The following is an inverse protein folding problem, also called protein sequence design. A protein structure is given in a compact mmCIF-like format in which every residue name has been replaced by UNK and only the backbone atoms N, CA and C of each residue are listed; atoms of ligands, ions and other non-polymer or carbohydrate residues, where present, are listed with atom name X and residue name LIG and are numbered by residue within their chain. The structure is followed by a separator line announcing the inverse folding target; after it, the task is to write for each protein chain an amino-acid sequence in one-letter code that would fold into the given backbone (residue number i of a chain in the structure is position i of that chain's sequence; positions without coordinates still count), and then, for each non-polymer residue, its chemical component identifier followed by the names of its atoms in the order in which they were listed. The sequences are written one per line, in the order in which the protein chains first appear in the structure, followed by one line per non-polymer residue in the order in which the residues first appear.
data_IF_444094152354
#
_entry.id   IF_444094152354
#
_cell.length_a   1.000
_cell.length_b   1.000
_cell.length_c   1.000
_cell.angle_alpha   90.00
_cell.angle_beta   90.00
_cell.angle_gamma   90.00
#
_symmetry.space_group_name_H-M   'P 1'
#
loop_
_entity.id
_entity.type
_entity.pdbx_description
1 polymer ?
#
# COMPACT_ATOMS: atom_id res chain seq x y z
N UNK A 1 18.78 -37.58 -26.62
CA UNK A 1 17.40 -36.90 -26.12
C UNK A 1 17.06 -37.45 -24.94
N UNK A 2 17.05 -38.72 -24.37
CA UNK A 2 16.74 -39.09 -23.42
C UNK A 2 17.47 -38.84 -21.93
N UNK A 3 18.82 -38.73 -22.27
CA UNK A 3 19.86 -38.47 -21.56
C UNK A 3 19.87 -36.56 -20.77
N UNK A 4 19.70 -35.73 -22.18
CA UNK A 4 19.38 -34.65 -21.87
C UNK A 4 18.55 -33.95 -21.08
N UNK A 5 17.60 -34.84 -21.30
CA UNK A 5 15.89 -34.50 -20.75
C UNK A 5 16.09 -34.90 -19.22
N UNK A 6 17.09 -35.90 -18.92
CA UNK A 6 17.17 -36.34 -17.37
C UNK A 6 18.24 -35.49 -17.01
N UNK A 7 19.30 -34.82 -17.66
CA UNK A 7 20.46 -34.11 -16.76
C UNK A 7 19.55 -32.59 -16.99
N UNK A 8 18.68 -32.21 -17.62
CA UNK A 8 17.93 -31.28 -17.25
C UNK A 8 16.97 -31.53 -15.91
N UNK A 9 16.15 -32.72 -15.65
CA UNK A 9 15.69 -32.71 -14.78
C UNK A 9 16.61 -32.66 -13.36
N UNK A 10 17.41 -33.63 -13.09
CA UNK A 10 18.60 -33.61 -12.25
C UNK A 10 19.04 -32.18 -11.94
N UNK A 11 19.34 -31.00 -12.73
CA UNK A 11 19.94 -29.77 -12.99
C UNK A 11 18.52 -29.16 -11.89
N UNK A 12 17.26 -29.05 -12.58
CA UNK A 12 16.42 -28.29 -11.77
C UNK A 12 15.84 -28.65 -10.39
N UNK A 13 16.42 -30.37 -10.18
CA UNK A 13 16.36 -30.80 -8.80
C UNK A 13 17.13 -29.84 -8.21
N UNK A 14 18.54 -30.20 -8.32
CA UNK A 14 19.75 -29.76 -7.78
C UNK A 14 19.70 -27.83 -7.45
N UNK A 15 18.91 -27.03 -8.20
CA UNK A 15 18.78 -25.89 -8.00
C UNK A 15 17.72 -25.77 -7.20
N UNK A 16 16.72 -26.54 -6.95
CA UNK A 16 15.04 -26.80 -5.93
C UNK A 16 15.84 -26.79 -4.70
N UNK A 17 17.03 -27.79 -4.42
CA UNK A 17 17.12 -28.22 -2.77
C UNK A 17 18.60 -27.34 -2.41
N UNK A 18 19.39 -26.47 -3.64
CA UNK A 18 19.84 -25.11 -3.13
C UNK A 18 21.20 -25.37 -3.42
N UNK A 19 21.72 -26.54 -4.18
CA UNK A 19 23.02 -27.08 -4.33
C UNK A 19 23.32 -26.42 -5.76
N UNK A 20 23.31 -24.87 -5.94
CA UNK A 20 23.50 -23.93 -7.16
C UNK A 20 24.75 -24.04 -7.78
N UNK A 21 26.09 -25.02 -7.45
CA UNK A 21 27.32 -25.03 -7.41
C UNK A 21 26.95 -26.16 -9.22
N UNK A 22 26.27 -27.32 -8.43
CA UNK A 22 26.54 -28.78 -9.23
C UNK A 22 24.75 -27.99 -9.95
N UNK A 23 24.15 -27.48 -10.06
CA UNK A 23 23.42 -27.18 -10.90
C UNK A 23 23.51 -25.98 -11.46
N UNK A 24 24.52 -25.15 -11.44
CA UNK A 24 25.45 -24.21 -12.76
C UNK A 24 26.25 -25.07 -13.80
N UNK A 25 27.15 -26.06 -13.20
CA UNK A 25 28.13 -27.41 -13.37
C UNK A 25 27.24 -27.73 -14.46
N UNK A 26 26.54 -28.51 -13.94
CA UNK A 26 25.46 -29.21 -14.79
C UNK A 26 24.61 -28.70 -16.07
N UNK A 27 24.62 -27.31 -15.97
CA UNK A 27 23.78 -26.48 -16.58
C UNK A 27 24.14 -26.28 -18.00
N UNK A 28 25.90 -25.65 -17.31
CA UNK A 28 26.82 -25.41 -18.28
C UNK A 28 27.10 -26.78 -18.71
N UNK A 29 26.95 -27.98 -18.93
CA UNK A 29 27.51 -28.78 -19.73
C UNK A 29 26.60 -29.11 -20.73
N UNK A 30 25.00 -29.08 -20.07
CA UNK A 30 23.53 -29.09 -20.91
C UNK A 30 23.89 -28.36 -22.29
N UNK A 31 24.49 -26.71 -21.92
CA UNK A 31 24.78 -25.96 -22.78
C UNK A 31 25.09 -26.40 -23.80
N UNK A 32 26.46 -26.91 -23.40
CA UNK A 32 27.38 -27.40 -24.47
C UNK A 32 26.71 -28.46 -25.58
N UNK A 33 26.25 -29.35 -25.06
CA UNK A 33 25.24 -30.14 -26.20
C UNK A 33 23.62 -29.20 -26.49
N UNK A 34 23.21 -28.41 -26.26
CA UNK A 34 22.36 -27.73 -26.85
C UNK A 34 22.45 -25.90 -26.35
N UNK A 35 22.94 -25.38 -27.23
CA UNK A 35 23.41 -23.73 -27.08
C UNK A 35 22.18 -22.75 -26.79
N UNK A 36 21.12 -23.45 -27.37
CA UNK A 36 19.76 -22.82 -27.39
C UNK A 36 18.68 -23.06 -26.65
N UNK A 37 18.45 -23.89 -25.82
CA UNK A 37 18.08 -24.21 -24.66
C UNK A 37 17.84 -23.39 -24.07
N UNK A 38 16.34 -22.69 -23.95
CA UNK A 38 15.85 -21.52 -22.86
C UNK A 38 16.23 -21.63 -21.68
N UNK A 39 15.04 -23.26 -21.23
CA UNK A 39 15.34 -23.45 -20.27
C UNK A 39 16.49 -23.69 -19.35
N UNK A 40 18.15 -23.90 -19.80
CA UNK A 40 18.92 -24.01 -19.52
C UNK A 40 19.41 -22.74 -18.76
N UNK A 41 19.55 -21.47 -19.43
CA UNK A 41 19.44 -20.09 -19.20
C UNK A 41 18.73 -19.66 -18.66
N UNK A 42 17.60 -20.19 -18.23
CA UNK A 42 16.77 -19.95 -17.26
C UNK A 42 17.05 -20.30 -15.38
N UNK A 43 17.59 -21.87 -16.54
CA UNK A 43 17.99 -22.15 -14.90
C UNK A 43 19.46 -21.87 -14.26
N UNK A 44 20.29 -21.34 -14.84
CA UNK A 44 21.36 -20.86 -14.83
C UNK A 44 20.89 -18.98 -14.13
N UNK A 45 20.21 -18.22 -14.94
CA UNK A 45 19.59 -17.24 -14.63
C UNK A 45 19.92 -17.29 -13.03
N UNK A 46 18.59 -17.92 -12.83
CA UNK A 46 18.20 -18.60 -11.30
C UNK A 46 19.73 -18.94 -10.54
N UNK A 47 20.21 -19.98 -10.71
CA UNK A 47 21.18 -19.87 -9.98
C UNK A 47 22.07 -19.10 -9.62
N UNK A 48 22.90 -18.57 -10.21
CA UNK A 48 23.38 -17.44 -10.29
C UNK A 48 22.77 -16.23 -9.57
N UNK A 49 21.50 -15.85 -9.75
CA UNK A 49 20.66 -14.85 -8.98
C UNK A 49 20.59 -15.31 -6.98
N UNK A 50 20.43 -16.88 -7.11
CA UNK A 50 20.59 -17.15 -5.45
C UNK A 50 21.44 -17.15 -4.85
N UNK A 51 22.79 -16.90 -5.73
CA UNK A 51 24.36 -17.34 -5.63
C UNK A 51 24.74 -15.57 -5.52
N UNK A 52 23.86 -14.54 -6.06
CA UNK A 52 24.10 -12.86 -5.73
C UNK A 52 25.24 -12.72 -7.11
N UNK A 53 25.50 -13.41 -8.00
CA UNK A 53 26.20 -13.51 -8.96
C UNK A 53 25.28 -12.65 -10.24
N UNK A 54 25.24 -11.20 -9.72
CA UNK A 54 24.26 -10.41 -10.74
C UNK A 54 24.82 -10.27 -12.11
N UNK A 55 25.99 -10.31 -12.41
CA UNK A 55 26.12 -10.29 -14.58
C UNK A 55 25.33 -11.14 -14.96
N UNK A 56 25.94 -12.27 -14.26
CA UNK A 56 26.26 -13.92 -14.97
C UNK A 56 24.66 -14.08 -15.11
N UNK A 57 23.93 -13.77 -14.04
CA UNK A 57 22.39 -13.86 -13.63
C UNK A 57 21.49 -13.43 -14.99
N UNK A 58 22.27 -11.89 -14.82
CA UNK A 58 21.69 -10.71 -15.89
C UNK A 58 21.78 -11.64 -17.61
N UNK A 59 22.73 -12.21 -18.09
CA UNK A 59 23.20 -12.39 -18.74
C UNK A 59 22.38 -13.54 -19.41
N UNK A 60 22.33 -14.69 -18.76
CA UNK A 60 21.38 -15.73 -18.53
C UNK A 60 20.36 -15.17 -19.19
N UNK A 61 19.19 -14.76 -18.33
CA UNK A 61 18.29 -14.07 -18.29
C UNK A 61 17.69 -13.44 -19.61
N UNK A 62 18.95 -12.86 -20.44
CA UNK A 62 19.00 -11.97 -21.20
C UNK A 62 18.49 -12.77 -22.52
N UNK A 63 19.65 -13.94 -22.63
CA UNK A 63 19.68 -14.96 -23.40
C UNK A 63 18.52 -15.70 -23.34
N UNK A 64 17.79 -15.88 -22.69
CA UNK A 64 16.14 -16.57 -22.18
C UNK A 64 15.18 -15.91 -22.77
N UNK A 65 15.27 -14.50 -22.74
CA UNK A 65 14.57 -13.34 -23.58
C UNK A 65 14.24 -13.27 -24.79
N UNK A 66 15.69 -13.59 -25.59
CA UNK A 66 15.90 -13.70 -26.73
C UNK A 66 15.36 -15.21 -27.48
N UNK A 67 15.73 -15.95 -26.85
CA UNK A 67 15.53 -17.21 -27.57
C UNK A 67 13.95 -17.22 -27.46
N UNK A 68 12.97 -16.64 -25.99
CA UNK A 68 11.72 -16.67 -26.25
C UNK A 68 11.09 -15.97 -24.87
N UNK A 69 10.75 -15.11 -25.31
CA UNK A 69 10.40 -14.48 -24.59
C UNK A 69 8.97 -14.09 -23.76
N UNK A 70 8.96 -15.03 -22.46
CA UNK A 70 7.75 -15.36 -21.67
C UNK A 70 7.36 -14.33 -20.22
N UNK A 71 6.66 -14.88 -19.78
CA UNK A 71 6.17 -14.01 -18.66
C UNK A 71 6.90 -14.64 -17.31
N UNK A 72 7.30 -15.72 -17.25
CA UNK A 72 8.44 -16.37 -16.37
C UNK A 72 9.61 -15.63 -16.68
N UNK A 73 10.25 -14.89 -18.03
CA UNK A 73 11.30 -14.45 -18.15
C UNK A 73 11.12 -13.19 -17.66
N UNK A 74 10.41 -12.22 -18.20
CA UNK A 74 10.35 -11.48 -17.38
C UNK A 74 10.27 -10.64 -15.76
N UNK A 75 9.36 -12.00 -15.44
CA UNK A 75 9.47 -12.19 -14.03
C UNK A 75 10.56 -11.95 -13.22
N UNK A 76 11.26 -13.12 -13.92
CA UNK A 76 12.68 -13.49 -13.57
C UNK A 76 13.90 -12.23 -13.30
N UNK A 77 13.65 -11.33 -14.77
CA UNK A 77 14.69 -10.53 -15.06
C UNK A 77 13.86 -9.40 -14.01
N UNK A 78 12.78 -9.39 -13.54
CA UNK A 78 12.20 -8.35 -12.66
C UNK A 78 12.53 -7.97 -11.22
N UNK A 79 12.83 -9.69 -10.96
CA UNK A 79 13.21 -10.04 -9.36
C UNK A 79 15.01 -9.76 -9.31
N UNK A 80 15.61 -10.13 -10.52
CA UNK A 80 16.90 -9.97 -10.39
C UNK A 80 17.11 -8.80 -11.03
N UNK A 81 16.44 -7.96 -10.86
CA UNK A 81 16.28 -6.05 -10.50
C UNK A 81 15.82 -5.23 -9.50
N UNK A 82 14.76 -5.87 -8.81
CA UNK A 82 14.68 -5.70 -7.67
C UNK A 82 15.47 -6.03 -6.30
N UNK A 83 16.40 -7.06 -6.64
CA UNK A 83 17.51 -8.15 -5.80
C UNK A 83 18.13 -6.38 -5.79
N UNK A 84 18.59 -6.16 -7.39
CA UNK A 84 20.05 -4.94 -6.97
C UNK A 84 19.18 -3.74 -7.03
N UNK A 85 18.16 -3.66 -6.25
CA UNK A 85 18.06 -2.70 -5.49
C UNK A 85 17.46 -1.40 -6.46
N UNK A 86 17.32 -2.03 -8.29
CA UNK A 86 17.07 -1.06 -9.44
C UNK A 86 15.87 -0.88 -9.47
N UNK A 87 14.50 -0.53 -8.68
CA UNK A 87 13.29 -0.38 -8.53
C UNK A 87 12.63 -0.24 -9.69
N UNK A 88 13.46 1.03 -10.18
CA UNK A 88 12.23 1.36 -11.58
C UNK A 88 12.46 0.12 -13.00
N UNK A 89 13.49 -0.62 -13.05
CA UNK A 89 13.83 -1.32 -14.02
C UNK A 89 13.32 -2.89 -13.70
N UNK A 90 12.54 -3.18 -12.27
CA UNK A 90 12.04 -3.77 -12.04
C UNK A 90 11.12 -3.80 -12.21
N UNK A 91 9.93 -2.81 -12.33
CA UNK A 91 8.74 -2.37 -12.71
C UNK A 91 8.83 -2.24 -13.94
N UNK A 92 9.48 -2.25 -14.77
CA UNK A 92 9.59 -2.08 -16.52
C UNK A 92 9.27 -3.49 -16.78
N UNK A 93 10.02 -4.36 -16.19
CA UNK A 93 10.33 -5.61 -16.34
C UNK A 93 8.89 -6.42 -16.13
N UNK A 94 8.29 -5.99 -14.77
CA UNK A 94 6.86 -6.41 -14.15
C UNK A 94 5.97 -6.04 -15.31
N UNK A 95 6.26 -4.51 -15.74
CA UNK A 95 5.06 -4.84 -16.81
C UNK A 95 4.97 -5.21 -18.12
N UNK A 96 6.28 -5.98 -18.95
CA UNK A 96 6.19 -6.64 -19.63
C UNK A 96 5.73 -7.57 -19.46
N UNK A 97 5.94 -7.91 -18.24
CA UNK A 97 4.87 -9.37 -17.78
C UNK A 97 3.46 -9.32 -17.76
N UNK A 98 2.97 -8.20 -17.27
CA UNK A 98 1.71 -7.85 -17.47
C UNK A 98 0.91 -8.17 -18.55
N UNK A 99 1.39 -7.03 -19.78
CA UNK A 99 1.88 -7.14 -21.15
C UNK A 99 1.04 -8.73 -21.39
N UNK A 100 2.41 -8.94 -21.33
CA UNK A 100 1.94 -10.76 -22.03
C UNK A 100 0.56 -11.30 -21.15
N UNK A 101 0.64 -11.38 -19.75
CA UNK A 101 -0.54 -11.86 -19.02
C UNK A 101 -0.79 -11.32 -17.68
N UNK A 102 -1.62 -10.54 -17.75
CA UNK A 102 -2.53 -9.55 -16.53
C UNK A 102 -3.12 -10.78 -16.21
N UNK A 103 -3.73 -10.16 -14.58
CA UNK A 103 -4.16 -10.74 -13.75
C UNK A 103 -3.59 -12.10 -12.64
N UNK A 104 -1.98 -11.57 -12.90
CA UNK A 104 -1.31 -12.92 -11.98
C UNK A 104 -0.66 -12.27 -11.20
N UNK A 105 -1.15 -13.29 -9.60
CA UNK A 105 -0.79 -12.51 -8.42
C UNK A 105 0.76 -11.92 -8.59
N UNK A 106 1.70 -12.91 -8.41
CA UNK A 106 2.97 -12.72 -8.73
C UNK A 106 3.52 -11.20 -9.35
N UNK A 107 3.06 -11.09 -10.68
CA UNK A 107 3.21 -9.29 -11.04
C UNK A 107 2.72 -8.67 -9.98
N UNK A 108 1.50 -8.27 -9.62
CA UNK A 108 0.94 -7.24 -9.28
C UNK A 108 1.51 -7.35 -8.06
N UNK A 109 2.11 -8.50 -6.78
CA UNK A 109 2.91 -8.54 -5.85
C UNK A 109 4.22 -7.83 -5.92
N UNK A 110 4.96 -8.52 -7.12
CA UNK A 110 6.10 -7.85 -7.41
C UNK A 110 6.34 -6.48 -7.18
N UNK A 111 5.37 -6.27 -8.39
CA UNK A 111 5.14 -4.59 -9.00
C UNK A 111 5.14 -3.74 -7.61
N UNK A 112 4.08 -4.20 -6.41
CA UNK A 112 3.49 -3.20 -5.48
C UNK A 112 4.67 -3.14 -4.93
N UNK A 113 5.38 -4.13 -4.48
CA UNK A 113 7.11 -4.15 -3.64
C UNK A 113 8.15 -2.92 -4.05
N UNK A 114 8.18 -3.01 -5.49
CA UNK A 114 9.08 -2.30 -6.19
C UNK A 114 8.57 -0.65 -6.06
N UNK A 115 7.44 -0.46 -6.33
CA UNK A 115 6.52 0.96 -5.97
C UNK A 115 6.88 1.03 -4.49
N UNK A 116 6.48 0.19 -3.15
CA UNK A 116 6.66 0.92 -1.62
C UNK A 116 8.66 0.73 -1.81
N UNK A 117 9.03 0.31 -2.23
CA UNK A 117 10.75 0.44 -2.20
C UNK A 117 10.85 1.99 -2.82
N UNK A 118 10.30 2.25 -3.98
CA UNK A 118 10.62 4.13 -4.40
C UNK A 118 9.40 4.74 -3.49
N UNK A 119 8.42 4.90 -2.83
CA UNK A 119 7.83 5.41 -1.81
C UNK A 119 6.60 5.76 -2.67
N UNK A 120 6.62 5.51 -3.61
CA UNK A 120 5.61 5.42 -4.60
C UNK A 120 4.11 5.03 -4.09
N UNK A 121 3.79 5.44 -2.81
CA UNK A 121 2.38 4.30 -2.15
C UNK A 121 0.84 4.47 -2.94
N UNK A 122 1.02 5.00 -3.62
CA UNK A 122 -0.63 5.39 -4.26
C UNK A 122 -0.47 3.94 -4.99
N UNK A 123 0.58 3.76 -6.33
CA UNK A 123 1.06 2.92 -7.24
C UNK A 123 1.27 1.55 -6.28
N UNK A 124 2.15 1.67 -5.02
CA UNK A 124 2.32 0.65 -4.47
C UNK A 124 0.63 -0.33 -3.92
N UNK A 125 -0.24 0.61 -3.43
CA UNK A 125 -0.98 0.43 -2.75
C UNK A 125 -2.48 0.13 -3.94
N UNK A 126 -2.31 0.56 -5.29
CA UNK A 126 -3.02 0.28 -6.15
C UNK A 126 -2.83 -1.27 -6.93
N UNK A 127 -1.56 -1.27 -6.85
CA UNK A 127 -0.39 -2.70 -7.41
C UNK A 127 -1.18 -3.72 -5.99
N UNK A 128 -1.31 -3.96 -5.20
CA UNK A 128 -1.50 -4.64 -4.01
C UNK A 128 -3.13 -4.88 -4.28
N UNK A 129 -3.66 -3.69 -4.36
CA UNK A 129 -4.82 -4.27 -4.66
C UNK A 129 -5.51 -5.58 -5.86
N UNK A 130 -4.76 -5.24 -7.29
CA UNK A 130 -5.03 -6.17 -7.96
C UNK A 130 -4.27 -7.22 -7.47
N UNK A 131 -3.21 -7.34 -7.12
CA UNK A 131 -3.19 -8.87 -6.13
C UNK A 131 -3.62 -9.60 -5.08
N UNK A 132 -4.42 -8.76 -4.59
CA UNK A 132 -5.37 -8.70 -3.47
C UNK A 132 -7.10 -9.52 -4.69
N UNK A 133 -7.61 -8.68 -5.24
CA UNK A 133 -8.43 -9.27 -6.71
C UNK A 133 -7.98 -10.18 -7.11
N UNK A 134 -6.94 -10.89 -7.43
CA UNK A 134 -6.40 -11.59 -8.10
C UNK A 134 -6.30 -13.11 -7.04
N UNK A 135 -6.19 -13.12 -5.51
CA UNK A 135 -6.22 -14.09 -4.63
C UNK A 135 -6.34 -13.33 -3.18
N UNK A 136 -7.37 -13.46 -2.67
CA UNK A 136 -8.03 -12.54 -1.68
C UNK A 136 -7.00 -13.05 -0.47
N UNK A 137 -6.71 -12.35 0.27
CA UNK A 137 -5.38 -12.97 2.00
C UNK A 137 -5.97 -11.88 2.64
N UNK A 138 -6.31 -12.61 3.60
CA UNK A 138 -6.17 -10.87 4.72
C UNK A 138 -4.79 -10.60 5.11
N UNK A 139 -3.77 -11.35 5.09
CA UNK A 139 -2.04 -10.83 4.87
C UNK A 139 -2.49 -9.55 4.14
N UNK A 140 -2.63 -9.38 2.42
CA UNK A 140 -2.67 -8.30 2.31
C UNK A 140 -3.50 -7.49 2.43
N UNK A 141 -4.87 -7.42 3.12
CA UNK A 141 -5.60 -6.45 3.44
C UNK A 141 -5.20 -5.77 4.70
N UNK A 142 -4.09 -6.92 5.47
CA UNK A 142 -3.46 -5.92 6.69
C UNK A 142 -2.17 -4.99 6.14
N UNK A 143 -1.82 -5.09 4.94
CA UNK A 143 -0.76 -4.44 4.06
C UNK A 143 -1.62 -3.16 3.57
N UNK A 144 -2.96 -3.36 2.85
CA UNK A 144 -2.93 -2.40 1.88
C UNK A 144 -3.85 -1.73 3.20
N UNK A 145 -4.73 -1.89 3.68
CA UNK A 145 -5.27 -0.91 4.49
C UNK A 145 -4.18 -0.05 5.37
N UNK A 146 -3.60 0.08 6.11
CA UNK A 146 -2.76 1.13 6.66
C UNK A 146 -2.01 2.12 5.33
N UNK A 147 -1.46 1.34 4.60
CA UNK A 147 -0.65 1.87 3.35
C UNK A 147 -1.42 2.60 2.67
N UNK A 148 -3.13 2.72 2.19
CA UNK A 148 -3.50 3.21 1.76
C UNK A 148 -3.91 4.60 2.79
N UNK A 149 -3.97 4.38 3.94
CA UNK A 149 -4.38 5.88 4.71
C UNK A 149 -3.27 6.71 4.62
N UNK A 150 -2.08 6.06 4.78
CA UNK A 150 -0.55 6.99 4.30
C UNK A 150 -0.21 7.80 3.49
N UNK A 151 -0.85 6.61 2.28
CA UNK A 151 -1.31 7.59 0.77
C UNK A 151 -2.48 8.02 0.69
N UNK A 152 -3.31 8.87 1.20
CA UNK A 152 -4.09 9.15 1.42
C UNK A 152 -5.06 8.35 0.42
N UNK A 153 -5.11 7.54 0.30
CA UNK A 153 -6.61 6.81 -0.61
C UNK A 153 -7.28 6.51 0.45
N UNK A 154 -8.45 7.55 1.37
CA UNK A 154 -9.21 7.21 2.27
C UNK A 154 -10.12 6.11 1.92
N UNK A 155 -10.98 6.19 0.79
CA UNK A 155 -12.15 5.25 0.17
C UNK A 155 -11.21 4.01 0.03
N UNK A 156 -9.99 3.53 -0.45
CA UNK A 156 -9.73 2.27 -0.09
C UNK A 156 -9.01 1.62 1.20
N UNK A 157 -8.70 2.43 1.88
CA UNK A 157 -8.47 2.92 3.32
C UNK A 157 -9.64 2.40 4.24
N UNK A 158 -10.57 2.78 4.11
CA UNK A 158 -12.22 2.59 4.93
C UNK A 158 -13.04 1.07 3.91
N UNK A 159 -13.11 1.02 2.86
CA UNK A 159 -12.90 -0.88 2.23
C UNK A 159 -12.15 -1.82 2.51
N UNK A 160 -10.91 -1.82 2.56
CA UNK A 160 -9.98 -2.79 3.70
C UNK A 160 -9.83 -2.75 5.62
N UNK A 161 -9.61 -1.63 6.12
CA UNK A 161 -10.18 -1.77 6.86
C UNK A 161 -11.98 -2.75 7.36
N UNK A 162 -12.83 -2.65 6.73
CA UNK A 162 -13.71 -2.89 6.70
C UNK A 162 -13.75 -4.15 6.70
N UNK A 163 -13.14 -4.89 5.42
CA UNK A 163 -12.79 -6.16 5.58
C UNK A 163 -12.06 -7.05 6.65
N UNK A 164 -10.77 -6.36 7.34
CA UNK A 164 -10.86 -6.86 8.19
C UNK A 164 -11.33 -6.88 9.76
N UNK A 165 -12.18 -6.25 9.59
CA UNK A 165 -13.23 -5.92 10.33
C UNK A 165 -14.01 -6.87 10.60
N UNK A 166 -14.46 -7.62 9.59
CA UNK A 166 -15.21 -8.73 9.07
C UNK A 166 -14.45 -10.34 10.01
N UNK A 167 -13.14 -10.32 9.89
CA UNK A 167 -12.54 -11.26 10.07
C UNK A 167 -12.06 -11.33 11.67
N UNK A 168 -11.93 -10.28 12.14
CA UNK A 168 -11.31 -10.10 13.54
C UNK A 168 -11.86 -8.54 14.13
N UNK A 169 -12.23 -8.66 15.34
CA UNK A 169 -12.65 -7.13 15.91
C UNK A 169 -11.56 -6.74 16.42
N UNK A 170 -11.16 -5.48 16.17
CA UNK A 170 -9.71 -5.06 16.65
C UNK A 170 -9.72 -3.47 17.34
N UNK A 171 -9.52 -3.11 17.94
CA UNK A 171 -9.68 -1.90 18.22
C UNK A 171 -9.08 -0.48 17.31
N UNK A 172 -7.52 -0.96 17.07
CA UNK A 172 -6.87 -0.62 15.98
C UNK A 172 -7.69 -0.32 14.72
N UNK A 173 -8.15 -1.33 14.46
CA UNK A 173 -9.04 -1.48 12.59
C UNK A 173 -10.12 -0.58 12.77
N UNK A 174 -10.64 -0.28 13.93
CA UNK A 174 -11.94 0.74 14.17
C UNK A 174 -11.17 2.20 14.36
N UNK A 175 -10.59 2.20 14.60
CA UNK A 175 -9.51 3.56 15.12
C UNK A 175 -9.39 4.05 13.82
N UNK A 176 -8.53 3.54 12.99
CA UNK A 176 -7.80 3.85 11.48
C UNK A 176 -9.04 4.02 10.75
N UNK A 177 -10.23 2.97 11.19
CA UNK A 177 -11.36 3.21 9.71
C UNK A 177 -12.10 4.32 10.47
N UNK A 178 -11.98 5.10 11.45
CA UNK A 178 -12.79 6.20 11.62
C UNK A 178 -11.73 7.50 11.46
N UNK A 179 -10.75 7.66 11.36
CA UNK A 179 -9.46 8.54 10.49
C UNK A 179 -10.04 8.24 9.15
N UNK A 180 -10.08 7.30 8.46
CA UNK A 180 -10.46 7.48 7.22
C UNK A 180 -11.59 8.04 6.41
N UNK A 181 -12.92 7.80 7.57
CA UNK A 181 -13.93 8.65 7.56
C UNK A 181 -14.32 9.71 7.64
N UNK A 182 -13.22 10.41 8.69
CA UNK A 182 -13.03 11.97 8.95
C UNK A 182 -12.37 12.63 7.18
N UNK A 183 -11.28 12.20 7.29
CA UNK A 183 -10.79 12.45 5.89
C UNK A 183 -11.47 12.55 4.80
N UNK A 184 -12.80 11.60 5.31
CA UNK A 184 -13.89 11.73 3.67
C UNK A 184 -14.81 13.03 4.02
N UNK A 185 -14.69 13.04 5.29
CA UNK A 185 -15.74 13.96 5.37
C UNK A 185 -16.95 13.47 5.77
N UNK A 186 -17.29 11.89 6.54
CA UNK A 186 -17.77 10.76 6.51
C UNK A 186 -18.06 10.73 8.04
N UNK A 187 -18.57 11.72 8.51
CA UNK A 187 -18.20 12.28 9.82
C UNK A 187 -19.19 11.08 11.17
N UNK A 188 -20.21 11.12 10.88
CA UNK A 188 -21.45 9.87 11.60
C UNK A 188 -20.38 9.16 11.73
N UNK A 189 -19.71 8.24 10.51
CA UNK A 189 -19.64 7.06 10.40
C UNK A 189 -18.22 7.01 11.22
N UNK A 190 -17.68 8.04 10.78
CA UNK A 190 -16.44 8.19 11.80
C UNK A 190 -16.50 8.04 13.51
N UNK A 191 -17.41 8.67 13.99
CA UNK A 191 -17.70 8.83 15.74
C UNK A 191 -18.41 7.67 15.83
N UNK A 192 -19.09 6.79 15.23
CA UNK A 192 -19.50 5.49 15.22
C UNK A 192 -17.70 4.48 15.41
N UNK A 193 -17.09 4.58 14.49
CA UNK A 193 -16.02 3.78 14.59
C UNK A 193 -15.05 3.71 15.56
N UNK A 194 -14.92 5.51 15.85
CA UNK A 194 -14.37 5.31 17.57
C UNK A 194 -14.79 5.05 18.46
N UNK A 195 -16.26 5.22 18.63
CA UNK A 195 -16.61 4.93 19.85
C UNK A 195 -16.87 2.80 19.66
N UNK A 196 -17.06 2.79 18.88
CA UNK A 196 -16.45 1.29 18.89
C UNK A 196 -14.78 0.74 19.28
N UNK A 197 -14.45 1.51 18.42
CA UNK A 197 -12.79 1.35 19.14
C UNK A 197 -12.55 1.51 20.45
N UNK A 198 -13.38 2.56 21.08
CA UNK A 198 -12.62 2.59 22.59
C UNK A 198 -13.75 1.19 23.53
N UNK A 199 -14.93 1.13 23.29
CA UNK A 199 -15.12 0.02 23.82
C UNK A 199 -14.65 -1.41 23.61
N UNK A 200 -13.94 -1.78 22.39
CA UNK A 200 -13.32 -2.94 22.31
C UNK A 200 -11.70 -2.71 23.18
N UNK A 201 -11.41 -1.87 23.05
CA UNK A 201 -9.92 -1.30 24.00
C UNK A 201 -10.49 -0.86 25.17
N UNK A 202 -11.23 -0.95 26.08
CA UNK A 202 -11.68 -1.48 27.56
C UNK A 202 -12.00 -2.78 27.59
N UNK A 203 -12.41 -3.55 26.47
CA UNK A 203 -12.62 -5.57 26.86
C UNK A 203 -11.07 -5.99 26.42
N UNK A 204 -10.55 -5.32 26.27
CA UNK A 204 -9.72 -6.28 26.07
C UNK A 204 -7.95 -6.23 26.34
N UNK A 205 -8.24 -4.94 27.38
CA UNK A 205 -6.44 -4.94 27.97
C UNK A 205 -5.11 -5.25 27.53
N UNK A 206 -5.55 -5.45 26.35
CA UNK A 206 -3.92 -6.02 25.51
C UNK A 206 -3.53 -5.16 24.60
N UNK A 207 -4.38 -3.77 24.40
CA UNK A 207 -3.29 -2.48 23.22
C UNK A 207 -3.66 -1.85 24.18
N UNK A 208 -2.95 -0.89 23.60
CA UNK A 208 -2.12 0.23 24.92
C UNK A 208 -3.35 1.35 24.45
N UNK A 209 -3.90 1.99 25.47
CA UNK A 209 -5.23 2.99 25.82
C UNK A 209 -4.72 3.27 24.80
N UNK A 210 -6.24 4.23 23.80
CA UNK A 210 -5.95 4.74 23.16
C UNK A 210 -6.35 6.15 23.96
N UNK A 211 -5.90 6.54 24.78
CA UNK A 211 -5.40 7.64 25.33
C UNK A 211 -4.99 8.98 24.96
N UNK A 212 -4.55 8.69 23.48
CA UNK A 212 -3.02 9.48 23.05
C UNK A 212 -3.95 10.19 21.23
N UNK A 213 -5.16 9.31 21.25
CA UNK A 213 -5.23 10.11 19.73
C UNK A 213 -7.55 9.52 19.66
N UNK A 214 -7.60 10.69 21.06
CA UNK A 214 -9.04 10.25 21.25
C UNK A 214 -9.74 11.82 20.29
N UNK A 215 -11.25 11.53 20.07
CA UNK A 215 -11.94 12.41 19.94
C UNK A 215 -12.08 13.37 21.27
N UNK A 216 -12.30 12.86 22.36
CA UNK A 216 -12.45 13.50 23.62
C UNK A 216 -10.85 13.97 23.54
N UNK A 217 -9.40 14.15 23.26
CA UNK A 217 -8.54 15.02 23.06
C UNK A 217 -8.72 16.37 22.10
N UNK A 218 -9.74 16.23 21.18
CA UNK A 218 -10.34 16.85 19.96
C UNK A 218 -11.36 18.09 20.94
N UNK A 219 -11.78 17.05 21.69
CA UNK A 219 -13.11 17.98 22.77
C UNK A 219 -12.17 18.69 23.96
N UNK A 220 -11.04 17.94 24.55
CA UNK A 220 -10.41 18.96 25.59
C UNK A 220 -9.42 20.47 25.13
N UNK A 221 -9.77 20.12 23.50
CA UNK A 221 -9.06 22.03 23.43
C UNK A 221 -10.32 22.86 23.00
N UNK A 222 -11.18 22.82 23.80
CA UNK A 222 -12.69 23.35 23.50
C UNK A 222 -13.18 23.41 24.59
N UNK A 223 -13.00 23.75 26.25
CA UNK A 223 -13.22 23.87 27.33
C UNK A 223 -14.20 24.79 27.00
N UNK A 224 -15.60 24.46 28.08
CA UNK A 224 -16.56 25.25 28.07
C UNK A 224 -17.07 25.44 26.29
N UNK A 225 -17.37 24.21 25.28
CA UNK A 225 -17.59 24.40 24.37
C UNK A 225 -19.17 24.97 23.95
N UNK A 226 -19.75 25.19 24.98
CA UNK A 226 -20.64 25.99 24.93
C UNK A 226 -21.11 27.54 24.41
N UNK A 227 -20.34 28.11 25.86
CA UNK A 227 -19.93 29.15 25.63
C UNK A 227 -19.22 30.02 24.54
N UNK A 228 -18.17 29.17 23.90
CA UNK A 228 -17.12 29.42 22.88
C UNK A 228 -17.71 28.94 21.88
N UNK A 229 -18.24 28.58 21.26
CA UNK A 229 -19.48 28.48 20.07
C UNK A 229 -20.58 29.29 20.21
N UNK A 230 -21.05 30.28 21.04
CA UNK A 230 -21.79 31.77 21.41
C UNK A 230 -21.14 32.69 21.34
N UNK A 231 -19.58 32.70 21.39
CA UNK A 231 -18.76 33.89 21.81
C UNK A 231 -18.54 34.56 20.44
N UNK A 232 -17.98 32.55 19.56
CA UNK A 232 -17.74 32.83 18.11
C UNK A 232 -18.79 33.25 17.12
N UNK A 233 -20.13 32.41 17.36
CA UNK A 233 -21.50 33.19 16.82
C UNK A 233 -21.42 34.68 16.33
N UNK A 234 -21.28 35.73 17.75
CA UNK A 234 -21.53 36.52 18.37
C UNK A 234 -19.90 37.68 17.06
N UNK A 235 -19.14 36.99 17.57
CA UNK A 235 -18.47 38.12 16.52
C UNK A 235 -18.15 37.53 15.07
N UNK A 236 -18.99 36.39 14.33
CA UNK A 236 -19.09 36.05 13.18
C UNK A 236 -20.39 37.32 12.99
N UNK A 237 -21.24 37.31 13.82
CA UNK A 237 -22.70 38.58 13.90
C UNK A 237 -22.30 39.94 13.68
N UNK A 238 -21.37 40.31 14.59
CA UNK A 238 -20.59 41.09 14.71
C UNK A 238 -19.80 41.84 13.28
N UNK A 239 -19.66 40.97 12.18
CA UNK A 239 -18.38 40.85 11.05
C UNK A 239 -16.74 41.17 11.61
N UNK A 240 -16.61 40.82 12.61
CA UNK A 240 -15.40 40.94 13.41
C UNK A 240 -14.88 39.55 13.18
N UNK A 241 -15.38 38.70 12.79
CA UNK A 241 -14.69 37.08 12.96
C UNK A 241 -13.80 37.22 11.66
N UNK A 242 -12.54 36.31 11.92
CA UNK A 242 -11.61 36.23 10.86
C UNK A 242 -11.73 34.45 10.29
N UNK A 243 -10.90 33.98 9.09
CA UNK A 243 -11.05 32.75 8.59
C UNK A 243 -10.93 32.01 10.01
N UNK A 244 -10.05 31.98 10.92
CA UNK A 244 -9.77 31.18 11.88
C UNK A 244 -11.20 30.86 13.10
N UNK A 245 -11.91 31.96 13.08
CA UNK A 245 -13.07 31.76 13.95
C UNK A 245 -14.00 31.14 13.37
N UNK A 246 -14.34 31.14 11.83
CA UNK A 246 -15.17 30.15 11.43
C UNK A 246 -14.52 28.41 10.95
N UNK A 247 -13.52 28.23 11.45
CA UNK A 247 -12.47 27.00 11.34
C UNK A 247 -12.63 26.75 12.65
N UNK A 248 -12.38 27.38 13.65
CA UNK A 248 -12.93 27.03 15.25
C UNK A 248 -14.57 26.74 15.66
N UNK A 249 -15.16 27.40 14.64
CA UNK A 249 -16.59 27.41 14.86
C UNK A 249 -17.06 26.08 14.05
N UNK A 250 -16.15 25.47 12.94
CA UNK A 250 -16.65 24.19 12.66
C UNK A 250 -16.30 23.20 13.30
N UNK A 251 -15.12 22.89 13.97
CA UNK A 251 -14.45 22.25 15.40
C UNK A 251 -15.48 22.16 15.94
N UNK A 252 -16.12 23.16 16.62
CA UNK A 252 -16.90 22.83 17.89
C UNK A 252 -18.57 22.45 17.69
N UNK A 253 -18.46 23.34 15.85
CA UNK A 253 -19.93 22.53 15.35
C UNK A 253 -19.96 21.07 15.36
N UNK A 254 -18.97 20.39 15.06
CA UNK A 254 -18.10 18.66 14.83
C UNK A 254 -18.43 18.23 16.00
N UNK A 255 -17.91 19.16 17.33
CA UNK A 255 -17.68 18.12 18.33
C UNK A 255 -19.26 18.29 18.70
N UNK A 256 -19.69 18.87 18.47
CA UNK A 256 -21.38 19.38 19.24
C UNK A 256 -22.46 18.18 18.02
N UNK A 257 -22.44 17.31 16.83
CA UNK A 257 -22.69 16.58 16.23
C UNK A 257 -23.56 17.62 15.10
N UNK A 258 -23.24 18.86 14.93
CA UNK A 258 -24.32 19.46 14.17
C UNK A 258 -22.87 19.42 12.87
N UNK A 259 -23.20 18.75 12.12
CA UNK A 259 -22.08 18.23 11.18
C UNK A 259 -22.46 19.33 9.80
N UNK A 260 -23.26 19.39 9.31
CA UNK A 260 -24.18 20.14 8.14
C UNK A 260 -23.69 21.79 8.68
N UNK A 261 -23.95 22.34 9.63
CA UNK A 261 -23.29 23.57 10.17
C UNK A 261 -21.57 23.75 9.78
N UNK A 262 -21.08 22.77 10.57
CA UNK A 262 -19.74 22.50 10.66
C UNK A 262 -19.10 22.89 9.12
N UNK A 263 -19.41 21.47 8.27
CA UNK A 263 -19.09 21.81 6.74
C UNK A 263 -19.31 23.38 6.02
N UNK A 264 -20.15 23.87 6.43
CA UNK A 264 -20.69 25.30 6.17
C UNK A 264 -19.74 25.89 6.56
N UNK A 265 -19.22 26.12 7.54
CA UNK A 265 -18.51 26.99 8.42
C UNK A 265 -16.92 26.59 8.25
N UNK A 266 -16.43 25.68 7.19
CA UNK A 266 -15.53 25.33 7.13
C UNK A 266 -14.96 25.41 5.73
N UNK A 267 -16.25 25.62 4.84
CA UNK A 267 -16.12 26.29 3.70
C UNK A 267 -16.54 27.68 3.51
N UNK A 268 -16.67 28.49 4.53
CA UNK A 268 -16.38 29.97 4.69
C UNK A 268 -14.93 30.02 4.93
N UNK A 269 -14.38 29.40 6.41
CA UNK A 269 -13.38 29.77 6.67
C UNK A 269 -12.25 29.40 5.62
N UNK A 270 -12.39 28.49 4.39
CA UNK A 270 -11.31 28.39 3.64
C UNK A 270 -11.60 29.87 2.21
N UNK A 271 -12.98 29.70 2.60
CA UNK A 271 -13.28 30.91 0.71
C UNK A 271 -12.43 32.60 1.38
N UNK A 272 -12.49 32.68 2.93
CA UNK A 272 -12.01 33.96 3.10
C UNK A 272 -10.74 33.59 3.08
N UNK A 273 -10.03 32.48 3.31
CA UNK A 273 -8.84 32.96 3.50
C UNK A 273 -8.40 32.57 2.17
N UNK A 274 -8.60 32.16 1.17
CA UNK A 274 -8.33 32.54 -0.45
C UNK A 274 -8.38 33.92 -0.93
N UNK A 275 -9.23 34.73 -0.28
CA UNK A 275 -9.66 35.73 -0.46
C UNK A 275 -8.62 36.68 0.18
N UNK A 276 -8.40 36.21 1.45
CA UNK A 276 -7.45 36.99 1.84
C UNK A 276 -5.27 36.78 0.97
N UNK A 277 -5.43 36.37 0.40
CA UNK A 277 -4.15 35.82 -0.17
C UNK A 277 -3.85 36.32 -1.65
N UNK A 278 -5.40 36.44 -2.11
CA UNK A 278 -5.25 37.16 -3.43
C UNK A 278 -5.33 38.51 -3.13
N UNK A 279 -5.38 39.31 -2.17
CA UNK A 279 -5.74 40.70 -2.10
C UNK A 279 -4.30 41.32 -1.80
N UNK A 280 -3.07 40.26 -1.57
CA UNK A 280 -1.81 40.48 -0.92
C UNK A 280 -0.48 39.92 -2.05
N UNK A 281 -1.21 39.76 -3.05
CA UNK A 281 -0.84 40.03 -4.31
C UNK A 281 -0.92 41.33 -5.08
#
# INVERSE_FOLDING_TARGET
MQTLKNNLSKAKELLNTGSYDEAISLYQDIQKEDSENKAVFMGLGKAYLEKEMWEESLYSFLRAEVLNPSVEVYLSIGILFYKKKNYRKSIEYYEKAEIQKSGMFEIYWNKALAYEKLKMLKEAVFSFIQAYETNPKSELARKIAPMALEAKLFQEAVRFYRILIQKEEHSLYYAELGLAYMELGNYEESKKAYQKAKELSKLSGKYPKIDDLTFDDFIDQYPDLENQIENTIQKIEKGMAEYHDYFDLGNMLFIKGDYQKSADHFKQARDIYVHKLLLRL
#
